data_IF_657956317177
#
_entry.id   IF_657956317177
#
_cell.length_a   1.000
_cell.length_b   1.000
_cell.length_c   1.000
_cell.angle_alpha   90.00
_cell.angle_beta   90.00
_cell.angle_gamma   90.00
#
_symmetry.space_group_name_H-M   'P 1'
#
loop_
_entity.id
_entity.type
_entity.pdbx_description
1 polymer ?
#
# COMPACT_ATOMS: atom_id res chain seq x y z
N UNK A 1 -14.17 0.49 -16.35
CA UNK A 1 -13.60 0.91 -15.77
C UNK A 1 -13.39 0.96 -15.37
N UNK A 2 -12.67 0.77 -14.66
CA UNK A 2 -11.84 1.20 -13.99
C UNK A 2 -11.60 0.49 -12.92
N UNK A 3 -10.52 -0.06 -13.05
CA UNK A 3 -9.81 -0.51 -11.96
C UNK A 3 -8.62 0.31 -11.96
N UNK A 4 -8.30 0.59 -10.74
CA UNK A 4 -7.14 1.43 -10.61
C UNK A 4 -6.00 0.48 -10.08
N UNK A 5 -4.70 1.52 -10.45
CA UNK A 5 -3.34 0.31 -10.56
C UNK A 5 -2.52 1.05 -8.99
N UNK A 6 -2.47 0.18 -8.47
CA UNK A 6 -2.22 0.47 -6.79
C UNK A 6 -0.59 0.96 -7.06
N UNK A 7 -0.22 1.95 -6.91
CA UNK A 7 1.50 2.10 -6.12
C UNK A 7 1.80 2.16 -5.36
N UNK A 8 3.17 2.30 -5.19
CA UNK A 8 3.34 2.67 -3.38
C UNK A 8 4.65 3.55 -3.62
N UNK A 9 4.82 4.25 -2.59
CA UNK A 9 5.70 5.42 -2.37
C UNK A 9 6.96 4.61 -1.29
N UNK A 10 8.42 4.89 -1.96
CA UNK A 10 9.31 4.35 -0.97
C UNK A 10 9.01 5.00 0.41
N UNK A 11 10.12 4.25 1.11
CA UNK A 11 10.05 4.54 2.60
C UNK A 11 10.78 5.85 2.62
N UNK A 12 11.89 6.14 1.65
CA UNK A 12 12.48 7.42 1.76
C UNK A 12 11.40 8.53 1.90
N UNK A 13 10.52 8.31 1.68
CA UNK A 13 9.41 9.18 1.67
C UNK A 13 8.54 9.36 2.24
N UNK A 14 8.68 7.99 3.18
CA UNK A 14 7.54 7.65 4.50
C UNK A 14 8.33 8.11 5.71
N UNK A 15 7.56 8.08 7.10
CA UNK A 15 8.18 8.33 8.31
C UNK A 15 8.38 6.63 8.43
N UNK A 16 9.16 6.48 9.65
CA UNK A 16 8.89 5.28 10.12
C UNK A 16 9.04 3.92 9.66
N UNK A 17 9.90 3.88 8.06
CA UNK A 17 10.13 3.31 7.26
C UNK A 17 8.92 2.34 6.63
N UNK A 18 7.71 3.35 6.59
CA UNK A 18 6.22 2.82 6.26
C UNK A 18 6.22 3.46 4.69
N UNK A 19 5.74 2.47 3.76
CA UNK A 19 5.36 2.52 2.40
C UNK A 19 3.75 2.86 2.46
N UNK A 20 3.19 4.01 1.20
CA UNK A 20 2.00 4.38 1.23
C UNK A 20 1.81 3.78 -0.03
N UNK A 21 0.07 3.06 0.19
CA UNK A 21 -0.38 2.10 -0.91
C UNK A 21 -1.40 2.81 -1.08
N UNK A 22 -1.28 3.45 -2.84
CA UNK A 22 -1.88 4.21 -3.41
C UNK A 22 -2.80 4.01 -4.54
N UNK A 23 -4.28 4.11 -4.83
CA UNK A 23 -5.02 3.42 -5.55
C UNK A 23 -5.33 4.46 -6.25
N UNK A 24 -4.82 5.02 -7.71
CA UNK A 24 -5.39 6.38 -8.11
C UNK A 24 -4.77 7.44 -7.95
N UNK A 25 -5.60 8.16 -7.24
CA UNK A 25 -4.94 9.43 -6.40
C UNK A 25 -5.48 9.85 -4.75
N UNK A 26 -6.03 8.33 -4.70
CA UNK A 26 -6.75 8.10 -3.23
C UNK A 26 -5.44 7.03 -2.46
N UNK A 27 -5.54 7.73 -1.15
CA UNK A 27 -4.10 6.42 -0.41
C UNK A 27 -5.39 5.39 -0.06
N UNK A 28 -4.92 4.46 -0.30
CA UNK A 28 -5.99 2.67 0.47
C UNK A 28 -5.46 2.53 1.75
N UNK A 29 -3.67 2.68 1.92
CA UNK A 29 -3.41 2.05 3.20
C UNK A 29 -1.72 2.52 3.06
N UNK A 30 -1.51 2.32 4.90
CA UNK A 30 -0.29 2.11 5.21
C UNK A 30 0.47 1.17 5.31
N UNK A 31 1.82 0.49 5.20
CA UNK A 31 2.40 -0.62 6.09
C UNK A 31 2.60 -0.33 7.70
N UNK A 32 2.72 -1.80 8.46
CA UNK A 32 2.86 -0.97 9.67
C UNK A 32 3.69 -2.30 10.00
N UNK A 33 4.11 -2.58 10.55
CA UNK A 33 5.28 -3.67 11.41
C UNK A 33 4.84 -3.61 12.75
N UNK A 34 4.24 -5.28 12.71
CA UNK A 34 3.55 -5.46 13.51
C UNK A 34 4.04 -6.86 14.47
N UNK A 35 4.96 -6.79 16.07
CA UNK A 35 5.36 -8.33 15.98
C UNK A 35 6.23 -8.76 14.50
N UNK A 36 7.03 -7.56 14.10
CA UNK A 36 8.43 -8.47 13.50
C UNK A 36 7.84 -8.11 12.00
N UNK A 37 6.48 -8.64 11.79
CA UNK A 37 5.48 -8.87 10.68
C UNK A 37 5.53 -7.45 10.07
N UNK A 38 5.06 -7.65 8.19
CA UNK A 38 4.88 -6.69 8.05
C UNK A 38 2.91 -6.40 7.82
N UNK A 39 2.66 -5.55 7.72
CA UNK A 39 0.93 -5.61 7.77
C UNK A 39 1.06 -4.70 6.61
N UNK A 40 -0.39 -4.90 6.47
CA UNK A 40 -0.98 -3.10 5.30
C UNK A 40 -1.94 -3.03 5.81
N UNK A 41 -2.06 -1.95 6.47
CA UNK A 41 -3.42 -1.17 7.44
C UNK A 41 -4.42 -0.42 5.94
N UNK A 42 -5.26 -0.98 5.68
CA UNK A 42 -6.26 -0.47 4.53
C UNK A 42 -7.46 0.21 5.09
N UNK A 43 -7.23 1.80 5.02
CA UNK A 43 -8.91 2.35 5.41
C UNK A 43 -9.49 2.89 4.62
N UNK A 44 -10.79 2.96 4.92
CA UNK A 44 -12.28 3.15 4.00
C UNK A 44 -11.90 4.43 3.28
N UNK A 45 -12.92 4.11 2.25
CA UNK A 45 -12.93 5.52 1.39
C UNK A 45 -13.41 6.08 1.76
N UNK A 46 -13.35 7.64 1.65
CA UNK A 46 -13.72 8.97 1.68
C UNK A 46 -15.67 8.82 1.65
N UNK A 47 -15.90 7.96 0.75
CA UNK A 47 -17.28 8.02 0.60
C UNK A 47 -18.33 6.32 0.29
N UNK A 48 -17.16 6.19 1.37
CA UNK A 48 -17.56 4.85 1.90
C UNK A 48 -17.63 3.44 1.10
N UNK A 49 -17.86 3.20 -0.20
CA UNK A 49 -17.54 2.38 -1.06
C UNK A 49 -16.49 1.61 -1.19
N UNK A 50 -16.48 0.32 -1.22
CA UNK A 50 -14.97 -0.34 -1.48
C UNK A 50 -14.15 -0.04 -2.00
N UNK A 51 -13.21 -0.26 -2.23
CA UNK A 51 -11.94 -0.16 -3.04
C UNK A 51 -12.22 -1.10 -4.12
N UNK A 52 -11.39 -0.75 -5.24
CA UNK A 52 -11.36 -1.68 -6.31
C UNK A 52 -10.14 -1.43 -6.80
N UNK A 53 -9.66 -2.35 -6.67
CA UNK A 53 -8.05 -2.60 -6.88
C UNK A 53 -7.54 -3.43 -8.48
N UNK A 54 -6.59 -3.31 -8.74
CA UNK A 54 -6.43 -3.85 -9.86
C UNK A 54 -5.29 -5.05 -9.22
N UNK A 55 -5.82 -6.45 -9.21
CA UNK A 55 -4.98 -7.44 -8.25
C UNK A 55 -3.57 -8.08 -8.83
N UNK A 56 -3.58 -7.11 -9.85
CA UNK A 56 -1.67 -8.02 -10.23
C UNK A 56 -1.04 -6.77 -9.65
N UNK A 57 -1.84 -5.90 -10.04
CA UNK A 57 -0.47 -4.12 -9.73
C UNK A 57 -0.69 -4.30 -8.37
N UNK A 58 -1.80 -4.80 -6.96
CA UNK A 58 -1.53 -5.06 -5.91
C UNK A 58 -1.06 -5.87 -5.41
N UNK A 59 -0.43 -6.75 -5.98
CA UNK A 59 0.45 -7.98 -5.72
C UNK A 59 1.69 -7.32 -6.03
N UNK A 60 2.01 -7.04 -7.10
CA UNK A 60 3.29 -5.98 -7.33
C UNK A 60 3.48 -5.64 -5.91
N UNK A 61 2.78 -4.61 -5.54
CA UNK A 61 3.07 -3.32 -4.89
C UNK A 61 3.17 -4.29 -3.76
N UNK A 62 2.58 -5.44 -2.89
CA UNK A 62 2.78 -5.82 -1.99
C UNK A 62 4.43 -6.28 -1.88
N UNK A 63 4.78 -7.30 -2.73
CA UNK A 63 6.17 -7.63 -2.98
C UNK A 63 7.23 -6.50 -3.06
N UNK A 64 7.05 -5.61 -4.13
CA UNK A 64 7.91 -4.73 -3.59
C UNK A 64 8.11 -3.52 -2.24
N UNK A 65 7.03 -3.52 -1.75
CA UNK A 65 6.67 -3.35 -0.34
C UNK A 65 7.68 -4.01 0.61
N UNK A 66 7.56 -5.60 0.50
CA UNK A 66 8.32 -6.64 1.24
C UNK A 66 9.76 -6.18 0.90
N UNK A 67 10.21 -6.19 0.09
CA UNK A 67 11.58 -6.04 -0.54
C UNK A 67 12.29 -4.75 -0.42
N UNK A 68 11.57 -3.76 -0.34
CA UNK A 68 12.29 -2.17 -0.32
C UNK A 68 12.47 -2.28 1.71
N UNK A 69 10.91 -2.80 2.64
CA UNK A 69 11.08 -2.49 4.36
C UNK A 69 11.95 -3.61 4.39
N UNK A 70 12.11 -4.69 3.94
CA UNK A 70 13.17 -5.89 4.06
C UNK A 70 14.31 -5.39 4.37
N UNK A 71 14.93 -4.27 3.32
CA UNK A 71 16.37 -4.04 2.98
C UNK A 71 16.76 -3.31 4.46
N UNK A 72 15.80 -2.84 5.35
CA UNK A 72 16.03 -2.26 6.41
C UNK A 72 16.58 -2.79 7.52
#
# INVERSE_FOLDING_TARGET
MNESNVIITGPEEAYDNAAEFWCGDEMMGVTVLHDERLHLRIDPRADGTPWLADAASLARALAEAEERLSAY
#
